data_IF_063291543800
#
_entry.id   IF_063291543800
#
_cell.length_a   1.000
_cell.length_b   1.000
_cell.length_c   1.000
_cell.angle_alpha   90.00
_cell.angle_beta   90.00
_cell.angle_gamma   90.00
#
_symmetry.space_group_name_H-M   'P 1'
#
loop_
_entity.id
_entity.type
_entity.pdbx_description
1 polymer ?
#
# COMPACT_ATOMS: atom_id res chain seq x y z
N UNK A 1 23.26 -8.62 6.77
CA UNK A 1 23.89 -6.83 7.02
C UNK A 1 23.01 -6.41 6.29
N UNK A 2 21.92 -5.80 6.64
CA UNK A 2 21.04 -4.29 6.30
C UNK A 2 21.75 -3.22 7.35
N UNK A 3 22.65 -2.60 6.68
CA UNK A 3 22.91 -1.83 8.16
C UNK A 3 21.96 -0.61 8.70
N UNK A 4 22.21 -0.44 10.13
CA UNK A 4 21.64 -0.10 11.18
C UNK A 4 21.41 1.09 11.08
N UNK A 5 20.92 2.30 9.55
CA UNK A 5 20.47 3.43 9.31
C UNK A 5 18.82 3.02 10.16
N UNK A 6 18.79 3.83 11.09
CA UNK A 6 17.32 3.51 11.24
C UNK A 6 16.30 4.33 10.55
N UNK A 7 14.91 3.96 10.30
CA UNK A 7 14.20 4.06 8.72
C UNK A 7 13.86 5.44 9.26
N UNK A 8 14.28 6.55 8.68
CA UNK A 8 13.85 7.86 8.92
C UNK A 8 12.31 7.72 8.97
N UNK A 9 11.07 7.11 8.64
CA UNK A 9 10.13 7.05 8.97
C UNK A 9 9.62 6.85 10.54
N UNK A 10 10.52 6.01 10.89
CA UNK A 10 10.45 5.64 12.34
C UNK A 10 11.22 6.39 13.39
N UNK A 11 12.42 6.86 12.56
CA UNK A 11 12.99 7.78 14.06
C UNK A 11 12.42 8.67 14.12
N UNK A 12 11.28 9.70 13.31
CA UNK A 12 10.84 10.77 13.35
C UNK A 12 9.17 10.56 13.20
N UNK A 13 8.37 9.83 13.28
CA UNK A 13 7.41 9.02 13.52
C UNK A 13 6.12 9.42 12.25
N UNK A 14 7.38 9.70 11.39
CA UNK A 14 6.28 10.65 10.17
C UNK A 14 5.49 8.90 9.57
N UNK A 15 4.23 9.40 8.83
CA UNK A 15 3.50 8.28 8.13
C UNK A 15 4.02 8.31 6.72
N UNK A 16 4.53 7.28 6.24
CA UNK A 16 4.89 6.80 4.89
C UNK A 16 3.92 6.69 4.00
N UNK A 17 2.54 7.43 4.30
CA UNK A 17 1.67 7.33 3.44
C UNK A 17 1.66 9.12 3.28
N UNK A 18 2.37 9.80 3.48
CA UNK A 18 1.95 11.07 2.99
C UNK A 18 3.14 11.13 2.32
N UNK A 19 2.50 12.59 1.79
CA UNK A 19 3.20 13.19 0.32
C UNK A 19 4.66 13.97 0.76
N UNK A 20 5.12 14.25 -0.31
CA UNK A 20 6.34 15.36 0.25
C UNK A 20 6.02 16.67 1.68
N UNK A 21 4.59 17.35 1.05
CA UNK A 21 4.15 18.28 1.71
C UNK A 21 3.84 18.37 3.28
N UNK A 22 3.27 17.09 3.11
CA UNK A 22 3.06 16.63 4.91
C UNK A 22 4.42 16.05 5.49
N UNK A 23 5.19 15.28 4.79
CA UNK A 23 6.49 15.04 5.47
C UNK A 23 7.53 16.46 5.50
N UNK A 24 7.25 17.41 5.28
CA UNK A 24 7.76 18.92 5.20
C UNK A 24 7.14 19.66 6.46
N UNK A 25 6.22 19.36 6.46
CA UNK A 25 5.55 20.52 8.03
C UNK A 25 5.49 19.41 9.20
N UNK A 26 4.95 18.35 8.71
CA UNK A 26 5.82 17.11 10.06
C UNK A 26 7.21 17.70 10.74
N UNK A 27 7.79 17.30 9.34
CA UNK A 27 9.75 17.89 10.07
C UNK A 27 10.05 18.82 10.36
N UNK A 28 9.49 20.59 10.02
CA UNK A 28 8.89 21.49 9.91
C UNK A 28 9.08 21.66 11.91
N UNK A 29 7.42 21.05 12.04
CA UNK A 29 7.28 20.91 13.46
C UNK A 29 8.39 20.62 14.30
N UNK A 30 8.67 19.68 14.08
CA UNK A 30 10.10 18.62 14.78
C UNK A 30 11.48 19.94 15.13
N UNK A 31 11.72 20.57 13.82
CA UNK A 31 12.87 21.18 13.74
C UNK A 31 12.65 22.55 14.33
N UNK A 32 11.51 22.89 15.17
CA UNK A 32 10.91 24.21 15.71
C UNK A 32 11.73 24.21 17.13
N UNK A 33 11.24 22.98 18.27
CA UNK A 33 11.58 22.43 19.20
C UNK A 33 13.04 21.90 19.41
N UNK A 34 13.64 21.75 17.84
CA UNK A 34 14.95 20.88 17.97
C UNK A 34 16.36 21.45 18.11
N UNK A 35 17.15 21.10 19.12
CA UNK A 35 18.76 21.50 19.47
C UNK A 35 19.21 21.68 17.85
N UNK A 36 20.13 22.31 17.45
CA UNK A 36 21.25 22.09 16.27
C UNK A 36 21.32 21.06 15.59
N UNK A 37 22.18 20.20 16.48
CA UNK A 37 22.47 18.75 16.11
C UNK A 37 21.35 17.90 15.50
N UNK A 38 19.96 17.68 16.03
CA UNK A 38 18.77 17.37 15.73
C UNK A 38 18.52 17.97 14.48
N UNK A 39 18.24 18.81 14.25
CA UNK A 39 17.66 20.06 13.47
C UNK A 39 18.89 19.75 12.35
N UNK A 40 20.52 19.10 12.41
CA UNK A 40 21.23 18.87 11.07
C UNK A 40 20.66 17.43 10.62
N UNK A 41 20.26 16.67 11.50
CA UNK A 41 19.46 15.41 11.40
C UNK A 41 18.31 15.68 10.75
N UNK A 42 17.17 15.90 11.16
CA UNK A 42 16.14 16.32 10.53
C UNK A 42 16.32 17.26 9.00
N UNK A 43 17.15 17.84 9.26
CA UNK A 43 17.72 18.50 7.11
C UNK A 43 17.80 17.26 6.36
N UNK A 44 19.01 16.39 7.26
CA UNK A 44 19.12 14.88 6.62
C UNK A 44 17.98 14.04 6.02
N UNK A 45 17.23 13.98 6.69
CA UNK A 45 16.26 13.12 6.85
C UNK A 45 15.04 14.04 6.12
N UNK A 46 15.21 15.36 5.48
CA UNK A 46 13.70 15.68 5.01
C UNK A 46 14.67 16.03 3.72
N UNK A 47 15.86 15.86 2.99
CA UNK A 47 16.58 16.27 2.08
C UNK A 47 16.57 14.39 1.22
N UNK A 48 16.27 13.22 2.30
CA UNK A 48 16.52 12.39 1.59
C UNK A 48 15.06 11.68 1.54
N UNK A 49 14.10 12.57 1.88
CA UNK A 49 12.88 12.12 1.69
C UNK A 49 11.76 12.80 0.50
N UNK A 50 12.53 14.16 0.29
CA UNK A 50 11.54 15.09 -0.40
C UNK A 50 12.37 15.18 -1.55
N UNK A 51 13.93 15.25 -1.86
CA UNK A 51 14.39 15.15 -3.07
C UNK A 51 14.82 13.72 -3.81
N UNK A 52 14.37 12.61 -3.01
CA UNK A 52 15.16 11.64 -3.61
C UNK A 52 13.94 9.74 -3.53
N UNK A 53 12.88 10.38 -4.41
CA UNK A 53 11.80 9.29 -4.56
C UNK A 53 12.06 8.47 -4.57
N UNK A 54 12.85 7.42 -5.32
CA UNK A 54 13.03 6.06 -4.71
C UNK A 54 13.76 5.91 -3.48
N UNK A 55 14.44 6.57 -2.40
CA UNK A 55 14.70 6.28 -1.44
C UNK A 55 13.80 6.23 -0.34
N UNK A 56 13.01 7.20 -0.61
CA UNK A 56 11.03 7.33 -0.09
C UNK A 56 10.90 6.42 -0.03
N UNK A 57 10.52 5.71 -0.77
CA UNK A 57 9.69 4.54 -1.22
C UNK A 57 10.30 3.43 -0.57
N UNK A 58 11.72 3.43 -0.74
CA UNK A 58 12.18 2.12 -0.06
C UNK A 58 11.74 2.57 0.93
N UNK A 59 12.25 3.46 2.03
CA UNK A 59 11.93 3.66 3.14
C UNK A 59 10.69 3.40 3.84
N UNK A 60 9.81 3.71 3.36
CA UNK A 60 8.01 3.60 2.89
C UNK A 60 7.76 2.27 3.19
N UNK A 61 8.41 1.62 2.24
CA UNK A 61 8.64 -0.17 2.58
C UNK A 61 8.69 -0.69 3.79
N UNK A 62 10.54 -0.39 4.27
CA UNK A 62 10.86 -1.19 5.42
C UNK A 62 9.77 0.00 6.47
N UNK A 63 9.16 0.90 6.97
CA UNK A 63 8.40 1.45 8.22
C UNK A 63 7.50 0.41 8.15
N UNK A 64 6.88 0.06 7.37
CA UNK A 64 5.49 -0.89 7.55
C UNK A 64 5.71 -1.78 8.48
N UNK A 65 4.54 -1.71 9.58
CA UNK A 65 4.37 -2.35 10.44
C UNK A 65 4.15 -4.25 9.85
N UNK A 66 5.29 -4.74 10.20
CA UNK A 66 6.00 -6.23 9.80
C UNK A 66 4.37 -6.88 10.31
N UNK A 67 3.13 -7.35 9.08
CA UNK A 67 3.00 -8.15 9.98
C UNK A 67 3.24 -9.88 9.98
N UNK A 68 3.16 -10.16 11.45
CA UNK A 68 4.07 -11.55 12.17
C UNK A 68 3.98 -12.68 10.84
N UNK A 69 2.60 -12.64 9.92
CA UNK A 69 2.84 -13.61 9.20
C UNK A 69 3.70 -13.63 8.28
N UNK A 70 4.64 -12.49 7.28
CA UNK A 70 5.48 -11.60 6.69
C UNK A 70 6.40 -11.72 7.30
N UNK A 71 7.15 -11.73 8.41
CA UNK A 71 8.39 -11.64 8.97
C UNK A 71 9.28 -12.95 8.49
N UNK A 72 9.77 -12.96 7.92
CA UNK A 72 10.51 -13.91 6.96
C UNK A 72 11.81 -14.37 7.83
N UNK A 73 12.18 -13.74 8.57
CA UNK A 73 13.77 -13.56 9.84
C UNK A 73 13.76 -15.40 10.37
N UNK A 74 13.11 -16.04 9.93
CA UNK A 74 13.28 -17.59 10.54
C UNK A 74 13.55 -18.43 9.23
N UNK A 75 14.54 -19.77 9.17
CA UNK A 75 15.35 -20.37 8.21
C UNK A 75 14.19 -21.05 7.70
N UNK A 76 13.21 -20.89 8.70
CA UNK A 76 11.42 -22.11 7.96
C UNK A 76 10.78 -21.52 7.02
N UNK A 77 10.96 -20.60 6.69
CA UNK A 77 10.15 -19.56 5.99
C UNK A 77 10.55 -18.72 4.57
N UNK A 78 11.62 -19.60 4.38
CA UNK A 78 12.04 -19.48 3.11
C UNK A 78 10.67 -19.81 1.74
N UNK A 79 10.61 -18.51 0.81
CA UNK A 79 9.66 -19.29 0.04
C UNK A 79 10.33 -20.32 -0.78
N UNK A 80 9.37 -21.35 -0.99
CA UNK A 80 9.90 -22.87 -1.72
C UNK A 80 10.62 -21.90 -2.94
N UNK A 81 11.69 -22.72 -2.84
CA UNK A 81 12.49 -22.14 -4.41
C UNK A 81 11.88 -22.75 -5.19
N UNK A 82 11.38 -22.12 -6.27
CA UNK A 82 10.70 -21.83 -7.14
C UNK A 82 11.86 -23.25 -8.17
N UNK A 83 11.25 -24.61 -8.30
CA UNK A 83 12.02 -25.43 -9.28
C UNK A 83 12.03 -24.84 -10.18
N UNK A 84 13.22 -25.07 -10.70
CA UNK A 84 13.19 -24.67 -12.31
C UNK A 84 12.52 -25.30 -13.39
N UNK A 85 11.46 -24.39 -13.67
CA UNK A 85 10.40 -25.39 -14.23
C UNK A 85 11.30 -26.49 -14.97
N UNK A 86 10.81 -27.67 -14.96
CA UNK A 86 11.07 -28.56 -15.96
C UNK A 86 11.01 -27.69 -17.22
N UNK A 87 12.14 -28.37 -17.62
CA UNK A 87 12.23 -27.66 -19.48
C UNK A 87 10.70 -27.81 -19.92
N UNK A 88 10.79 -26.23 -20.53
CA UNK A 88 9.04 -26.16 -21.60
C UNK A 88 9.21 -27.25 -22.16
N UNK A 89 7.93 -27.87 -22.33
CA UNK A 89 7.36 -28.60 -22.78
C UNK A 89 6.94 -27.99 -24.64
N UNK A 90 7.53 -28.66 -25.73
CA UNK A 90 7.28 -28.34 -26.91
C UNK A 90 5.81 -27.79 -27.14
N UNK A 91 6.00 -26.12 -27.27
CA UNK A 91 4.68 -25.70 -27.27
C UNK A 91 4.03 -26.24 -28.61
N UNK A 92 2.66 -26.88 -28.29
CA UNK A 92 1.75 -27.49 -29.36
C UNK A 92 0.99 -26.68 -30.16
N UNK A 93 0.82 -27.09 -31.56
CA UNK A 93 -0.34 -26.37 -32.15
C UNK A 93 -1.62 -26.00 -31.26
N UNK A 94 -2.11 -27.27 -30.80
CA UNK A 94 -3.28 -27.26 -29.69
C UNK A 94 -3.10 -26.02 -28.54
N UNK A 95 -1.60 -25.39 -28.13
CA UNK A 95 -1.67 -24.11 -27.43
C UNK A 95 -1.71 -22.96 -28.06
N UNK A 96 -1.84 -22.86 -29.06
CA UNK A 96 -2.29 -22.13 -30.22
C UNK A 96 -3.54 -21.65 -30.22
N UNK A 97 -4.48 -22.55 -29.78
CA UNK A 97 -5.57 -22.29 -30.04
C UNK A 97 -6.38 -21.16 -29.62
N UNK A 98 -7.53 -20.22 -30.18
CA UNK A 98 -7.62 -19.17 -29.74
C UNK A 98 -8.37 -19.41 -28.41
N UNK A 99 -8.10 -18.82 -27.56
CA UNK A 99 -8.56 -19.16 -26.01
C UNK A 99 -10.24 -17.87 -25.89
N UNK A 100 -11.17 -18.27 -25.97
CA UNK A 100 -12.01 -17.53 -25.42
C UNK A 100 -11.82 -16.26 -24.86
N UNK A 101 -12.33 -15.14 -25.05
CA UNK A 101 -12.01 -14.08 -24.11
C UNK A 101 -12.73 -14.03 -22.63
N UNK A 102 -11.50 -13.36 -22.11
CA UNK A 102 -12.12 -12.88 -20.34
C UNK A 102 -13.32 -12.69 -20.25
N UNK A 103 -13.77 -11.30 -21.18
CA UNK A 103 -15.12 -10.90 -21.26
C UNK A 103 -15.91 -12.12 -21.15
N UNK A 104 -15.69 -12.90 -22.41
CA UNK A 104 -16.68 -14.06 -23.14
C UNK A 104 -16.84 -15.39 -21.49
N UNK A 105 -15.85 -15.19 -20.78
CA UNK A 105 -15.45 -16.28 -19.85
C UNK A 105 -16.28 -15.98 -18.57
N UNK A 106 -16.11 -14.69 -18.66
CA UNK A 106 -16.96 -13.71 -17.31
C UNK A 106 -18.61 -13.89 -17.73
N UNK A 107 -19.22 -13.71 -19.09
CA UNK A 107 -20.47 -13.54 -19.30
C UNK A 107 -21.15 -14.76 -19.51
N UNK A 108 -20.50 -15.88 -19.53
CA UNK A 108 -20.71 -17.25 -19.41
C UNK A 108 -21.04 -17.88 -17.43
N UNK A 109 -19.47 -17.50 -17.21
CA UNK A 109 -19.49 -17.59 -15.41
C UNK A 109 -20.73 -16.65 -14.90
N UNK A 110 -21.09 -15.50 -15.29
CA UNK A 110 -21.89 -15.22 -14.35
C UNK A 110 -23.52 -15.67 -14.92
N UNK A 111 -23.63 -15.68 -16.54
CA UNK A 111 -25.28 -16.34 -16.70
C UNK A 111 -25.11 -18.08 -16.35
N UNK A 112 -24.13 -18.69 -15.78
CA UNK A 112 -24.27 -19.86 -15.40
C UNK A 112 -25.07 -19.55 -13.72
N UNK A 113 -24.74 -18.36 -13.18
CA UNK A 113 -24.59 -18.16 -11.69
C UNK A 113 -25.95 -18.03 -11.45
N UNK A 114 -26.90 -17.75 -11.91
CA UNK A 114 -28.38 -17.17 -12.12
C UNK A 114 -29.29 -18.45 -11.73
N UNK A 115 -28.63 -19.64 -11.62
CA UNK A 115 -29.47 -20.82 -11.39
C UNK A 115 -29.10 -21.64 -10.14
N UNK A 116 -28.27 -20.89 -8.86
CA UNK A 116 -27.81 -21.68 -7.85
C UNK A 116 -27.49 -20.83 -7.14
N UNK A 117 -28.87 -20.36 -6.41
CA UNK A 117 -29.00 -19.69 -4.91
C UNK A 117 -28.79 -18.19 -4.38
N UNK A 118 -29.27 -17.45 -4.27
CA UNK A 118 -28.97 -16.04 -4.14
C UNK A 118 -28.03 -16.11 -2.93
N UNK A 119 -26.74 -15.43 -3.38
CA UNK A 119 -25.63 -14.69 -2.75
C UNK A 119 -26.16 -13.72 -2.28
N UNK A 120 -26.66 -13.26 -0.86
CA UNK A 120 -26.97 -12.02 -0.45
C UNK A 120 -26.21 -10.70 -0.85
N UNK A 121 -26.00 -10.39 -1.66
CA UNK A 121 -25.08 -8.98 -1.83
C UNK A 121 -24.92 -7.77 -0.61
N UNK A 122 -24.20 -7.57 -0.10
CA UNK A 122 -24.35 -6.87 0.91
C UNK A 122 -24.91 -5.43 0.22
N UNK A 123 -25.52 -5.36 0.62
CA UNK A 123 -26.35 -3.44 0.54
C UNK A 123 -25.23 -2.75 0.13
N UNK A 124 -25.33 -2.01 -1.13
CA UNK A 124 -24.62 -1.83 -1.79
C UNK A 124 -24.61 -0.15 -1.35
N UNK A 125 -25.61 0.22 0.40
CA UNK A 125 -25.88 1.27 0.99
C UNK A 125 -25.43 0.82 2.04
N UNK A 126 -24.65 -0.67 2.69
CA UNK A 126 -23.92 -1.16 4.16
C UNK A 126 -22.34 -0.88 3.56
N UNK A 127 -22.24 -0.57 2.61
CA UNK A 127 -20.45 -0.08 2.22
C UNK A 127 -19.93 1.30 2.79
N UNK A 128 -19.36 1.20 3.82
CA UNK A 128 -19.22 2.37 4.78
C UNK A 128 -18.16 2.97 3.24
N UNK A 129 -17.44 2.85 2.21
CA UNK A 129 -16.49 3.79 1.29
C UNK A 129 -17.45 4.53 1.03
N UNK A 130 -18.76 4.12 0.70
CA UNK A 130 -20.05 5.01 -0.02
C UNK A 130 -20.37 5.99 0.77
N UNK A 131 -21.07 5.38 1.89
CA UNK A 131 -21.77 6.17 3.10
C UNK A 131 -21.02 7.47 3.16
N UNK A 132 -19.28 7.27 3.58
CA UNK A 132 -18.83 8.52 3.62
C UNK A 132 -18.93 9.48 2.75
N UNK A 133 -19.18 9.60 1.34
CA UNK A 133 -19.18 10.21 0.85
C UNK A 133 -20.89 11.01 0.14
N UNK A 134 -21.67 10.83 1.51
CA UNK A 134 -23.04 11.54 1.41
C UNK A 134 -22.71 11.91 2.61
N UNK A 135 -22.67 12.01 2.93
CA UNK A 135 -22.39 13.19 4.77
C UNK A 135 -22.18 14.86 3.66
N UNK A 136 -23.49 15.52 3.75
CA UNK A 136 -23.02 16.70 3.46
C UNK A 136 -22.35 17.62 4.88
N UNK A 137 -21.29 18.61 4.22
CA UNK A 137 -20.78 19.06 5.47
C UNK A 137 -21.41 19.53 6.70
N UNK A 138 -21.03 19.71 7.83
CA UNK A 138 -21.45 20.38 9.29
C UNK A 138 -21.92 21.96 9.01
N UNK A 139 -22.41 22.24 8.59
CA UNK A 139 -23.24 23.98 8.95
C UNK A 139 -22.61 24.40 9.81
N UNK A 140 -21.87 25.60 10.05
CA UNK A 140 -20.96 25.93 10.85
C UNK A 140 -22.39 26.46 11.61
N UNK A 141 -22.05 26.86 13.27
CA UNK A 141 -23.41 27.71 13.76
C UNK A 141 -22.97 29.15 13.98
N UNK A 142 -24.32 29.60 13.36
CA UNK A 142 -23.94 31.40 13.48
C UNK A 142 -23.23 32.05 14.56
N UNK A 143 -22.38 32.92 14.22
CA UNK A 143 -21.60 33.83 15.46
C UNK A 143 -23.10 34.84 15.37
N UNK A 144 -23.73 34.72 16.21
CA UNK A 144 -24.65 36.11 16.68
C UNK A 144 -23.85 37.52 17.52
N UNK A 145 -23.86 38.33 16.65
CA UNK A 145 -23.26 39.58 17.55
C UNK A 145 -24.73 40.28 18.25
#
# INVERSE_FOLDING_TARGET
MTDGRENPFERFDLDPREGPHGITERLRELAEDADEATRAEIRAAWEELTMHPLRRLQAAVGARPRHPALDRTGPEKAPPRLRKAPAEEPTSLADLAPRPSVASALVSFLGRGAEKAPRTLPSLEDDPVLAAAAQPPPTSPERKR
#
